data_IF_924034015582
#
_entry.id   IF_924034015582
#
_cell.length_a   1.000
_cell.length_b   1.000
_cell.length_c   1.000
_cell.angle_alpha   90.00
_cell.angle_beta   90.00
_cell.angle_gamma   90.00
#
_symmetry.space_group_name_H-M   'P 1'
#
loop_
_entity.id
_entity.type
_entity.pdbx_description
1 polymer ?
#
# COMPACT_ATOMS: atom_id res chain seq x y z
N UNK A 1 -5.52 0.46 -6.02
CA UNK A 1 -4.11 -0.15 -5.42
C UNK A 1 -3.46 -0.39 -5.49
N UNK A 2 -3.47 -2.02 -6.21
CA UNK A 2 -3.03 -2.71 -6.88
C UNK A 2 -1.49 -2.32 -8.18
N UNK A 3 -2.48 -1.93 -8.82
CA UNK A 3 -1.62 -1.01 -10.37
C UNK A 3 -0.41 0.28 -9.79
N UNK A 4 -1.13 1.16 -8.71
CA UNK A 4 -0.48 2.32 -8.03
C UNK A 4 0.83 1.90 -7.36
N UNK A 5 0.40 0.64 -6.01
CA UNK A 5 1.67 0.11 -5.73
C UNK A 5 2.24 -0.38 -6.80
N UNK A 6 2.61 -1.18 -7.15
CA UNK A 6 3.54 -1.11 -8.84
C UNK A 6 3.97 -0.10 -9.53
N UNK A 7 3.58 1.19 -9.32
CA UNK A 7 4.00 2.11 -10.43
C UNK A 7 5.55 2.29 -9.75
N UNK A 8 5.83 2.77 -10.91
CA UNK A 8 7.64 3.07 -10.60
C UNK A 8 7.77 4.00 -9.89
N UNK A 9 6.92 5.17 -9.77
CA UNK A 9 7.11 6.51 -8.99
C UNK A 9 7.09 6.17 -7.44
N UNK A 10 6.02 5.37 -7.50
CA UNK A 10 5.70 4.65 -5.92
C UNK A 10 6.83 3.76 -5.43
N UNK A 11 7.68 2.99 -6.64
CA UNK A 11 8.68 1.91 -6.13
C UNK A 11 9.87 2.80 -5.71
N UNK A 12 10.32 3.83 -6.49
CA UNK A 12 11.27 5.01 -6.14
C UNK A 12 10.82 5.54 -5.16
N UNK A 13 10.02 5.96 -4.84
CA UNK A 13 9.64 7.07 -3.78
C UNK A 13 9.77 6.16 -2.33
N UNK A 14 9.49 4.72 -2.33
CA UNK A 14 9.36 4.00 -1.26
C UNK A 14 11.03 3.77 -0.89
N UNK A 15 11.94 3.51 -1.95
CA UNK A 15 12.93 3.26 -1.88
C UNK A 15 14.04 4.84 -1.69
N UNK A 16 13.60 5.23 -1.76
CA UNK A 16 14.37 6.76 -1.10
C UNK A 16 14.43 7.20 -0.13
N UNK A 17 12.87 6.88 0.73
CA UNK A 17 12.16 6.87 2.18
C UNK A 17 12.88 6.06 3.11
N UNK A 18 12.91 4.69 2.55
CA UNK A 18 13.63 3.87 2.93
C UNK A 18 15.33 3.59 3.15
N UNK A 19 15.78 4.48 2.28
CA UNK A 19 17.09 4.97 2.69
C UNK A 19 17.16 5.44 3.38
N UNK A 20 16.71 6.81 4.09
CA UNK A 20 16.51 7.64 5.12
C UNK A 20 17.24 6.86 6.18
N UNK A 21 16.18 5.80 6.34
CA UNK A 21 16.44 4.70 7.83
C UNK A 21 17.27 3.81 7.64
N UNK A 22 17.99 2.94 6.75
CA UNK A 22 18.54 2.23 5.96
C UNK A 22 19.26 2.11 4.66
N UNK A 23 20.40 2.52 4.78
CA UNK A 23 21.60 2.57 3.51
C UNK A 23 21.75 1.64 2.53
N UNK A 24 21.58 0.34 3.33
CA UNK A 24 21.75 -0.56 2.72
C UNK A 24 20.53 -1.12 2.09
N UNK A 25 19.67 -0.56 2.04
CA UNK A 25 18.18 -1.33 1.49
C UNK A 25 18.24 -0.45 -0.03
N UNK A 26 18.09 -1.74 -0.97
CA UNK A 26 18.19 -1.68 -2.36
C UNK A 26 16.85 -1.60 -3.20
N UNK A 27 17.10 -0.86 -4.25
CA UNK A 27 15.71 -0.65 -4.64
C UNK A 27 14.89 -1.89 -5.39
N UNK A 28 15.62 -3.12 -5.55
CA UNK A 28 15.37 -4.41 -6.13
C UNK A 28 14.78 -5.29 -4.91
N UNK A 29 15.29 -4.91 -3.38
CA UNK A 29 14.56 -5.69 -2.35
C UNK A 29 13.01 -4.55 -2.44
N UNK A 30 13.16 -3.03 -2.04
CA UNK A 30 12.29 -2.54 -2.08
C UNK A 30 10.96 -2.82 -3.13
N UNK A 31 11.09 -2.84 -4.24
CA UNK A 31 10.36 -3.24 -5.15
C UNK A 31 9.75 -4.81 -5.32
N UNK A 32 10.55 -6.25 -4.92
CA UNK A 32 10.15 -7.11 -4.61
C UNK A 32 8.94 -7.31 -3.35
N UNK A 33 9.58 -6.58 -2.25
CA UNK A 33 8.72 -6.35 -1.04
C UNK A 33 7.26 -6.22 -1.08
N UNK A 34 7.25 -4.78 -2.55
CA UNK A 34 5.93 -4.01 -2.80
C UNK A 34 5.38 -5.03 -3.98
N UNK A 35 6.06 -6.16 -4.10
CA UNK A 35 5.30 -7.42 -5.18
C UNK A 35 4.47 -8.39 -4.51
N UNK A 36 5.50 -8.79 -3.29
CA UNK A 36 4.33 -9.91 -2.38
C UNK A 36 3.83 -9.07 -1.78
N UNK A 37 3.28 -8.25 -1.50
CA UNK A 37 2.20 -7.37 -1.16
C UNK A 37 1.10 -8.27 -2.24
N UNK A 38 0.83 -8.18 -3.36
CA UNK A 38 0.05 -8.45 -4.67
C UNK A 38 -0.45 -10.02 -4.21
N UNK A 39 -0.17 -11.00 -3.92
CA UNK A 39 -0.47 -12.11 -3.11
C UNK A 39 -1.55 -12.28 -1.90
N UNK A 40 -0.59 -11.42 -1.14
CA UNK A 40 -1.68 -10.62 0.55
C UNK A 40 -2.73 -9.80 0.07
N UNK A 41 -2.97 -9.38 -1.28
CA UNK A 41 -4.09 -8.46 -1.30
C UNK A 41 -5.34 -9.45 -1.80
N UNK A 42 -4.84 -10.58 -2.75
CA UNK A 42 -5.83 -11.77 -3.37
C UNK A 42 -6.22 -12.77 -2.44
N UNK A 43 -5.80 -12.81 -1.47
CA UNK A 43 -6.26 -13.37 0.16
C UNK A 43 -7.45 -12.87 1.14
N UNK A 44 -7.25 -12.19 0.73
CA UNK A 44 -8.50 -11.03 1.10
C UNK A 44 -10.11 -11.14 0.83
N UNK A 45 -10.69 -10.96 1.21
CA UNK A 45 -12.10 -11.29 1.07
C UNK A 45 -12.24 -10.10 0.56
N UNK A 46 -13.42 -9.97 -0.78
CA UNK A 46 -13.87 -8.65 -1.12
C UNK A 46 -14.63 -7.64 -0.31
N UNK A 47 -15.38 -7.81 0.79
CA UNK A 47 -15.21 -7.16 1.72
C UNK A 47 -13.96 -5.96 2.46
N UNK A 48 -12.96 -7.24 2.35
CA UNK A 48 -12.28 -6.22 3.15
C UNK A 48 -11.14 -5.52 2.45
N UNK A 49 -10.75 -6.13 1.13
CA UNK A 49 -10.35 -5.59 0.15
C UNK A 49 -11.10 -4.15 -0.03
N UNK A 50 -12.44 -4.41 -0.13
CA UNK A 50 -13.41 -2.68 -0.25
C UNK A 50 -12.79 -1.51 1.21
N UNK A 51 -12.98 -2.16 2.69
CA UNK A 51 -12.32 -1.30 3.37
C UNK A 51 -10.89 -0.72 3.57
N UNK A 52 -9.75 -1.44 3.35
CA UNK A 52 -8.98 -1.06 2.67
C UNK A 52 -8.88 0.01 2.02
N UNK A 53 -9.65 0.18 0.87
CA UNK A 53 -9.64 1.03 -0.41
C UNK A 53 -10.52 2.15 0.55
N UNK A 54 -11.52 2.20 0.86
CA UNK A 54 -12.18 3.30 1.61
C UNK A 54 -11.57 4.23 2.60
N UNK A 55 -10.52 2.95 3.44
CA UNK A 55 -9.61 4.01 4.56
C UNK A 55 -8.68 4.68 3.84
N UNK A 56 -8.32 4.10 2.61
CA UNK A 56 -7.15 4.77 1.84
C UNK A 56 -7.79 5.87 0.76
N UNK A 57 -8.58 6.49 0.25
CA UNK A 57 -9.38 6.97 -0.23
C UNK A 57 -9.95 7.95 0.44
N UNK A 58 -9.42 9.71 -0.27
CA UNK A 58 -9.97 10.63 0.75
C UNK A 58 -11.48 10.85 -0.06
N UNK A 59 -11.22 10.85 -1.49
CA UNK A 59 -12.75 11.54 -2.22
C UNK A 59 -12.49 10.58 -3.99
N UNK A 60 -13.35 10.59 -4.53
CA UNK A 60 -13.28 10.11 -6.21
C UNK A 60 -13.90 11.00 -6.42
N UNK A 61 -13.60 11.92 -7.36
CA UNK A 61 -14.11 13.30 -8.40
C UNK A 61 -14.15 12.07 -10.15
N UNK A 62 -15.65 11.91 -10.47
CA UNK A 62 -15.54 11.46 -11.89
C UNK A 62 -16.91 12.61 -12.14
N UNK A 63 -16.30 12.39 -14.00
CA UNK A 63 -16.58 13.45 -14.76
C UNK A 63 -16.98 12.15 -15.83
N UNK A 64 -17.49 13.23 -17.03
CA UNK A 64 -17.56 12.11 -18.12
C UNK A 64 -16.48 11.44 -18.80
N UNK A 65 -15.40 12.43 -18.92
CA UNK A 65 -13.83 12.01 -19.52
C UNK A 65 -12.98 12.06 -19.02
N UNK A 66 -12.83 12.05 -17.23
CA UNK A 66 -11.89 11.61 -16.21
C UNK A 66 -12.33 10.73 -14.92
N UNK A 67 -11.38 10.50 -14.62
CA UNK A 67 -11.08 9.81 -12.82
C UNK A 67 -10.54 10.00 -12.32
N UNK A 68 -10.56 11.07 -11.02
CA UNK A 68 -9.90 11.45 -10.11
C UNK A 68 -9.75 10.96 -8.74
N UNK A 69 -8.60 10.52 -8.15
CA UNK A 69 -8.83 9.87 -6.81
C UNK A 69 -8.06 10.85 -6.15
N UNK A 70 -8.50 11.10 -5.00
CA UNK A 70 -7.81 11.79 -3.87
C UNK A 70 -7.12 10.76 -2.79
N UNK A 71 -6.41 10.52 -2.57
CA UNK A 71 -6.15 9.76 -1.20
C UNK A 71 -5.59 10.29 0.39
N UNK A 72 -5.63 9.51 1.03
CA UNK A 72 -5.56 10.48 2.46
C UNK A 72 -4.48 9.61 3.16
N UNK A 73 -3.53 10.54 2.94
CA UNK A 73 -2.16 10.62 3.05
C UNK A 73 -1.99 10.33 4.63
N UNK A 74 -2.50 10.95 5.58
CA UNK A 74 -2.30 10.48 7.45
C UNK A 74 -3.36 9.19 7.37
N UNK A 75 -3.83 8.77 6.32
CA UNK A 75 -4.40 7.00 6.76
C UNK A 75 -3.28 5.92 6.59
N UNK A 76 -2.38 6.29 5.37
CA UNK A 76 -1.11 5.08 4.83
C UNK A 76 -0.37 4.49 6.86
N UNK A 77 -0.41 5.63 7.33
CA UNK A 77 0.69 5.13 8.59
C UNK A 77 -0.24 4.37 9.53
N UNK A 78 -1.72 4.60 9.58
CA UNK A 78 -2.81 3.89 10.36
C UNK A 78 -2.94 2.50 9.63
N UNK A 79 -3.13 2.51 8.22
CA UNK A 79 -2.93 1.17 7.26
C UNK A 79 -2.03 0.38 7.75
N UNK A 80 -0.48 1.16 7.61
CA UNK A 80 0.66 0.27 7.79
C UNK A 80 0.99 -0.44 9.15
N UNK A 81 0.51 0.42 10.98
CA UNK A 81 0.31 -0.11 12.05
C UNK A 81 -0.62 -0.93 11.88
N UNK A 82 -2.17 -1.21 11.21
CA UNK A 82 -3.26 -2.79 11.34
C UNK A 82 -2.56 -3.56 10.87
N UNK A 83 -1.81 -3.76 9.54
CA UNK A 83 -1.69 -4.62 9.05
C UNK A 83 -0.32 -5.26 9.47
N UNK A 84 0.92 -4.55 10.05
CA UNK A 84 1.47 -5.00 10.92
C UNK A 84 0.82 -5.66 11.98
N UNK A 85 0.40 -5.40 12.85
CA UNK A 85 -0.72 -5.86 14.20
C UNK A 85 -0.87 -6.96 14.19
N UNK A 86 -1.97 -7.08 12.83
CA UNK A 86 -2.31 -8.47 12.14
C UNK A 86 -1.85 -9.41 11.55
N UNK A 87 -0.46 -9.15 11.13
CA UNK A 87 0.73 -9.96 11.01
C UNK A 87 1.23 -10.79 12.29
N UNK A 88 1.38 -10.06 13.05
CA UNK A 88 1.58 -10.62 14.86
C UNK A 88 0.82 -11.48 14.94
N UNK A 89 -0.46 -10.94 15.16
CA UNK A 89 -1.83 -11.96 15.18
C UNK A 89 -1.76 -13.28 14.44
N UNK A 90 -1.17 -13.44 13.65
CA UNK A 90 -1.54 -14.77 12.60
C UNK A 90 -0.11 -15.49 12.96
N UNK A 91 0.95 -14.93 13.19
CA UNK A 91 2.37 -15.93 13.33
C UNK A 91 2.48 -16.20 15.13
N UNK A 92 1.95 -15.71 16.35
CA UNK A 92 1.46 -16.24 17.34
C UNK A 92 -0.20 -17.16 17.40
N UNK A 93 -0.37 -17.85 16.38
CA UNK A 93 -1.56 -19.04 16.20
C UNK A 93 -0.99 -19.97 15.73
#
# INVERSE_FOLDING_TARGET
MRILIRAPEIIIATWKAGREHDAGISEGEVRAALLDLDPLWNELFPAEQARIVQLLVERVDVTMDSLSIRLRTEGLAGLAADLNQRQDARSAA
#
